data_IF_190203892557
#
_entry.id   IF_190203892557
#
_cell.length_a   1.000
_cell.length_b   1.000
_cell.length_c   1.000
_cell.angle_alpha   90.00
_cell.angle_beta   90.00
_cell.angle_gamma   90.00
#
_symmetry.space_group_name_H-M   'P 1'
#
loop_
_entity.id
_entity.type
_entity.pdbx_description
1 polymer ?
#
# COMPACT_ATOMS: atom_id res chain seq x y z
N UNK A 1 -12.47 9.96 14.30
CA UNK A 1 -11.10 9.93 14.31
C UNK A 1 -10.43 8.33 13.51
N UNK A 2 -11.09 7.41 14.10
CA UNK A 2 -10.60 6.70 13.42
C UNK A 2 -11.02 6.16 11.79
N UNK A 3 -11.80 6.84 11.17
CA UNK A 3 -11.76 7.06 10.08
C UNK A 3 -10.69 7.78 8.93
N UNK A 4 -10.48 8.94 9.49
CA UNK A 4 -9.00 9.73 9.11
C UNK A 4 -7.90 8.87 9.74
N UNK A 5 -7.84 8.66 10.41
CA UNK A 5 -6.32 8.13 11.07
C UNK A 5 -6.30 6.85 9.90
N UNK A 6 -7.27 5.70 9.44
CA UNK A 6 -7.23 4.30 8.89
C UNK A 6 -7.12 5.27 7.15
N UNK A 7 -7.63 5.77 6.88
CA UNK A 7 -7.62 6.69 5.18
C UNK A 7 -6.45 7.34 5.30
N UNK A 8 -5.74 8.06 5.92
CA UNK A 8 -4.14 8.26 5.47
C UNK A 8 -3.11 7.70 5.42
N UNK A 9 -3.22 6.27 6.20
CA UNK A 9 -2.42 5.25 5.59
C UNK A 9 -2.84 4.68 4.39
N UNK A 10 -4.42 4.50 4.04
CA UNK A 10 -4.49 4.15 2.84
C UNK A 10 -4.53 4.82 1.66
N UNK A 11 -4.44 6.05 1.70
CA UNK A 11 -4.27 7.41 0.79
C UNK A 11 -2.68 7.12 -0.01
N UNK A 12 -1.66 7.17 0.92
CA UNK A 12 -0.40 7.23 0.65
C UNK A 12 -0.40 5.69 0.50
N UNK A 13 -0.51 4.73 0.66
CA UNK A 13 -0.61 2.99 0.02
C UNK A 13 -1.33 3.33 -1.58
N UNK A 14 -1.97 4.02 -1.81
CA UNK A 14 -2.94 4.25 -3.17
C UNK A 14 -1.77 4.52 -3.50
N UNK A 15 -1.44 6.18 -3.56
CA UNK A 15 -0.97 6.86 -4.36
C UNK A 15 0.65 6.93 -4.50
N UNK A 16 1.05 6.37 -3.38
CA UNK A 16 2.85 5.87 -3.65
C UNK A 16 2.93 4.56 -3.88
N UNK A 17 4.06 4.27 -4.67
CA UNK A 17 4.67 2.73 -4.47
C UNK A 17 5.52 3.02 -3.25
N UNK A 18 4.82 2.40 -1.96
CA UNK A 18 5.34 2.27 -0.64
C UNK A 18 7.22 2.05 -0.60
N UNK A 19 8.39 2.31 -0.17
CA UNK A 19 9.53 1.74 0.03
C UNK A 19 9.64 0.59 0.54
N UNK A 20 10.30 -0.34 0.55
CA UNK A 20 10.30 -1.18 1.18
C UNK A 20 11.10 -1.00 2.83
N UNK A 21 11.63 -0.43 3.09
CA UNK A 21 12.08 0.03 4.55
C UNK A 21 10.38 0.66 5.12
N UNK A 22 9.63 1.21 4.90
CA UNK A 22 8.42 1.46 5.50
C UNK A 22 7.60 0.19 5.18
N UNK A 23 7.37 -0.67 4.03
CA UNK A 23 6.56 -1.88 4.14
C UNK A 23 6.84 -2.91 5.52
N UNK A 24 8.37 -3.03 5.35
CA UNK A 24 8.92 -3.80 6.87
C UNK A 24 8.26 -3.38 8.06
N UNK A 25 8.85 -1.78 8.28
CA UNK A 25 8.07 -1.16 9.63
C UNK A 25 6.78 -1.15 9.64
N UNK A 26 6.03 -0.93 8.61
CA UNK A 26 4.22 -1.35 9.02
C UNK A 26 4.22 -2.63 9.17
N UNK A 27 4.86 -4.07 8.78
CA UNK A 27 4.67 -5.11 8.98
C UNK A 27 5.42 -5.67 10.55
N UNK A 28 6.29 -4.99 11.04
CA UNK A 28 6.50 -4.91 12.10
C UNK A 28 5.91 -4.73 12.96
N UNK A 29 5.36 -3.19 12.73
CA UNK A 29 3.96 -3.30 13.82
C UNK A 29 3.04 -3.75 13.59
N UNK A 30 2.39 -4.25 13.11
CA UNK A 30 1.25 -5.59 12.78
C UNK A 30 1.54 -7.33 13.31
N UNK A 31 3.06 -7.33 13.10
CA UNK A 31 3.55 -8.18 13.95
C UNK A 31 3.73 -8.09 15.06
N UNK A 32 4.43 -6.77 15.52
CA UNK A 32 4.23 -6.36 16.99
C UNK A 32 2.84 -6.52 18.07
N UNK A 33 2.00 -6.14 17.29
CA UNK A 33 0.39 -6.02 17.77
C UNK A 33 0.09 -7.58 17.46
N UNK A 34 0.27 -8.77 16.80
CA UNK A 34 -0.07 -9.93 16.89
C UNK A 34 0.43 -10.68 17.76
N UNK A 35 1.92 -10.69 17.90
CA UNK A 35 2.46 -11.21 18.77
C UNK A 35 3.38 -10.48 19.79
N UNK A 36 3.45 -9.14 20.18
CA UNK A 36 3.91 -8.57 20.77
C UNK A 36 3.40 -8.60 22.12
N UNK A 37 4.57 -9.06 23.33
CA UNK A 37 4.38 -9.34 24.36
C UNK A 37 4.46 -7.98 25.50
N UNK A 38 3.44 -7.87 26.11
CA UNK A 38 3.59 -6.59 27.27
C UNK A 38 5.15 -6.93 28.05
N UNK A 39 4.98 -6.54 29.04
CA UNK A 39 6.12 -6.18 30.04
C UNK A 39 6.57 -7.91 30.32
N UNK A 40 6.60 -8.63 29.87
CA UNK A 40 6.92 -10.33 30.37
C UNK A 40 7.78 -10.69 29.08
N UNK A 41 7.72 -9.72 27.96
CA UNK A 41 9.14 -10.32 27.12
C UNK A 41 8.22 -10.68 25.29
N UNK A 42 9.25 -10.53 24.74
CA UNK A 42 8.87 -10.81 22.93
C UNK A 42 7.94 -12.16 22.91
N UNK A 43 6.63 -12.54 22.71
CA UNK A 43 6.44 -13.53 22.34
C UNK A 43 7.01 -13.97 20.58
N UNK A 44 7.50 -15.46 21.09
CA UNK A 44 7.90 -16.08 19.99
C UNK A 44 6.76 -16.03 18.77
N UNK A 45 7.29 -15.72 17.30
CA UNK A 45 6.07 -15.98 16.52
C UNK A 45 6.13 -17.80 15.62
N UNK A 46 5.23 -18.47 15.77
CA UNK A 46 5.76 -19.67 15.49
C UNK A 46 5.05 -20.02 14.29
N UNK A 47 3.86 -19.27 13.54
CA UNK A 47 3.69 -19.05 12.28
C UNK A 47 3.80 -18.25 11.18
N UNK A 48 4.56 -18.49 10.20
CA UNK A 48 5.07 -17.76 9.46
C UNK A 48 4.29 -16.38 8.64
N UNK A 49 4.50 -15.12 8.97
CA UNK A 49 3.78 -14.02 8.52
C UNK A 49 3.16 -14.33 6.96
N UNK A 50 3.52 -14.62 5.89
CA UNK A 50 2.76 -14.76 4.76
C UNK A 50 1.62 -16.24 4.86
N UNK A 51 1.66 -16.98 5.34
CA UNK A 51 0.49 -17.73 6.19
C UNK A 51 -0.40 -16.97 6.92
N UNK A 52 -0.30 -15.97 7.85
CA UNK A 52 -0.99 -15.41 8.45
C UNK A 52 -1.88 -14.25 7.60
N UNK A 53 -1.65 -13.59 5.91
CA UNK A 53 -2.19 -13.24 5.28
C UNK A 53 -2.76 -13.95 4.47
N UNK A 54 -3.11 -15.23 4.49
CA UNK A 54 -3.60 -16.19 3.88
C UNK A 54 -5.39 -15.79 4.29
N UNK A 55 -5.99 -16.15 3.46
CA UNK A 55 -7.67 -15.77 3.88
C UNK A 55 -7.81 -16.98 4.80
N UNK A 56 -8.78 -16.40 5.64
CA UNK A 56 -9.55 -17.65 6.75
C UNK A 56 -9.70 -18.94 6.74
N UNK A 57 -10.88 -18.55 5.40
CA UNK A 57 -11.44 -20.16 4.40
C UNK A 57 -10.14 -21.05 3.98
N UNK A 58 -9.18 -20.87 4.25
CA UNK A 58 -7.45 -21.18 3.65
C UNK A 58 -6.62 -21.20 5.05
N UNK A 59 -6.72 -21.26 6.41
CA UNK A 59 -6.30 -21.51 7.37
C UNK A 59 -5.61 -20.35 7.88
N UNK A 60 -5.61 -18.98 7.08
CA UNK A 60 -4.73 -17.77 7.75
C UNK A 60 -5.90 -16.89 8.27
N UNK A 61 -5.43 -15.73 8.71
CA UNK A 61 -5.83 -14.31 9.37
C UNK A 61 -6.85 -14.04 9.23
N UNK A 62 -6.55 -13.77 7.05
CA UNK A 62 -6.80 -13.01 6.08
C UNK A 62 -6.26 -11.69 6.36
N UNK A 63 -5.42 -11.61 7.06
CA UNK A 63 -4.38 -10.32 6.84
C UNK A 63 -4.32 -9.79 5.65
N UNK A 64 -4.68 -8.34 5.07
CA UNK A 64 -3.56 -7.79 3.44
C UNK A 64 -2.48 -7.46 3.48
N UNK A 65 -1.79 -8.37 2.57
CA UNK A 65 -0.41 -8.57 2.90
C UNK A 65 -0.59 -6.95 2.02
N UNK A 66 0.77 -5.86 3.22
CA UNK A 66 0.69 -4.56 2.58
C UNK A 66 1.40 -4.55 1.40
N UNK A 67 2.67 -5.07 1.28
CA UNK A 67 3.12 -5.30 -0.31
C UNK A 67 2.10 -5.29 -1.30
N UNK A 68 1.29 -6.67 -1.58
CA UNK A 68 0.39 -6.43 -2.20
C UNK A 68 -0.93 -5.75 -2.57
N UNK A 69 -1.34 -5.32 -1.37
CA UNK A 69 -2.12 -4.62 -1.20
C UNK A 69 -2.02 -2.75 -1.93
N UNK A 70 -0.36 -2.37 -1.67
CA UNK A 70 -0.02 -1.43 -2.43
C UNK A 70 0.27 -1.69 -3.55
N UNK A 71 0.75 -2.85 -3.83
CA UNK A 71 0.35 -2.76 -5.48
C UNK A 71 -0.99 -2.90 -6.50
N UNK A 72 -1.83 -3.35 -5.75
CA UNK A 72 -3.33 -4.06 -6.28
C UNK A 72 -4.27 -2.27 -6.11
N UNK A 73 -3.79 -1.72 -5.15
CA UNK A 73 -3.85 -0.22 -5.44
C UNK A 73 -3.73 0.81 -6.44
N UNK A 74 -2.27 0.69 -6.44
CA UNK A 74 -1.58 1.62 -7.58
C UNK A 74 -2.14 0.98 -8.99
N UNK A 75 -2.46 -0.49 -9.46
CA UNK A 75 -3.07 -1.18 -10.48
C UNK A 75 -4.46 -0.65 -10.58
N UNK A 76 -5.18 -0.21 -9.56
CA UNK A 76 -6.33 0.36 -9.60
C UNK A 76 -6.73 1.50 -10.32
N UNK A 77 -5.44 2.46 -9.03
CA UNK A 77 -5.57 3.63 -10.36
C UNK A 77 -5.40 3.82 -11.63
N UNK A 78 -3.99 3.30 -11.90
CA UNK A 78 -4.20 2.89 -13.34
C UNK A 78 -5.24 2.92 -14.16
N UNK A 79 -5.73 1.32 -13.80
CA UNK A 79 -6.62 0.88 -14.61
C UNK A 79 -7.80 2.29 -14.57
N UNK A 80 -7.90 3.00 -13.34
CA UNK A 80 -9.02 3.83 -13.79
C UNK A 80 -8.32 4.80 -14.89
N UNK A 81 -7.73 5.31 -14.51
CA UNK A 81 -6.84 6.43 -15.32
C UNK A 81 -7.38 5.82 -17.40
N UNK A 82 -7.22 4.71 -16.64
CA UNK A 82 -7.44 4.18 -18.64
C UNK A 82 -8.60 4.08 -19.16
N UNK A 83 -9.54 3.48 -18.34
CA UNK A 83 -11.12 3.72 -18.63
C UNK A 83 -12.09 5.03 -18.20
N UNK A 84 -11.25 6.00 -17.29
CA UNK A 84 -12.37 6.99 -16.99
C UNK A 84 -11.14 8.12 -17.73
N UNK A 85 -10.81 7.92 -18.48
CA UNK A 85 -10.05 9.36 -19.35
C UNK A 85 -10.64 10.86 -19.27
N UNK A 86 -12.28 10.86 -19.46
CA UNK A 86 -13.79 12.09 -19.28
C UNK A 86 -13.04 12.55 -18.29
N UNK A 87 -13.08 12.21 -17.32
CA UNK A 87 -13.21 12.60 -15.80
C UNK A 87 -12.20 14.39 -15.86
N UNK A 88 -11.90 15.00 -15.13
CA UNK A 88 -11.59 16.33 -14.71
C UNK A 88 -10.09 15.84 -14.10
N UNK A 89 -9.98 14.91 -13.01
CA UNK A 89 -8.92 14.74 -12.45
C UNK A 89 -8.08 13.76 -13.65
N UNK A 90 -8.84 13.01 -14.43
CA UNK A 90 -7.97 12.36 -15.50
C UNK A 90 -7.00 13.38 -16.22
N UNK A 91 -8.37 14.36 -16.79
CA UNK A 91 -7.39 15.05 -17.87
C UNK A 91 -6.59 16.20 -17.22
N UNK A 92 -6.46 16.28 -16.08
CA UNK A 92 -5.31 17.16 -15.70
C UNK A 92 -4.31 16.78 -15.15
N UNK A 93 -4.44 15.30 -14.89
CA UNK A 93 -3.64 14.52 -14.37
C UNK A 93 -2.74 14.35 -16.16
N UNK A 94 -3.26 13.81 -17.15
CA UNK A 94 -2.44 13.28 -18.71
C UNK A 94 -2.31 15.06 -19.53
N UNK A 95 -2.46 15.77 -19.06
CA UNK A 95 -1.90 17.32 -19.25
C UNK A 95 -0.43 17.71 -18.69
N UNK A 96 -0.57 17.30 -17.29
CA UNK A 96 0.27 17.88 -16.92
C UNK A 96 1.61 16.29 -16.42
N UNK A 97 1.55 15.67 -16.98
CA UNK A 97 2.55 14.57 -17.15
C UNK A 97 2.16 13.48 -18.30
N UNK A 98 1.76 13.76 -19.22
CA UNK A 98 1.94 13.19 -20.55
C UNK A 98 1.16 11.74 -20.66
N UNK A 99 0.19 11.83 -19.51
CA UNK A 99 -0.18 10.53 -19.15
C UNK A 99 0.33 9.44 -18.47
N UNK A 100 -0.09 8.25 -18.35
CA UNK A 100 0.76 7.07 -17.78
C UNK A 100 1.98 6.91 -18.11
N UNK A 101 2.63 6.90 -19.38
CA UNK A 101 3.83 6.83 -19.91
C UNK A 101 4.96 7.85 -18.80
N UNK A 102 4.74 8.50 -18.93
CA UNK A 102 5.54 10.12 -18.44
C UNK A 102 5.67 9.89 -16.91
N UNK A 103 4.85 9.33 -16.41
CA UNK A 103 4.56 8.96 -14.86
C UNK A 103 5.33 7.29 -14.73
N UNK A 104 5.78 6.80 -15.49
CA UNK A 104 6.60 5.91 -15.07
C UNK A 104 7.94 6.37 -15.30
N UNK A 105 8.57 6.72 -16.69
CA UNK A 105 9.79 7.42 -16.64
C UNK A 105 10.35 7.89 -16.24
N UNK A 106 9.91 8.93 -15.04
CA UNK A 106 10.41 9.27 -14.16
C UNK A 106 10.74 8.89 -13.36
N UNK A 107 10.31 7.49 -13.08
CA UNK A 107 10.33 7.05 -11.56
C UNK A 107 11.84 6.06 -10.95
N UNK A 108 12.65 6.51 -11.68
CA UNK A 108 14.35 6.09 -12.01
C UNK A 108 14.84 7.15 -10.72
N UNK A 109 14.25 8.52 -10.40
CA UNK A 109 15.14 9.07 -10.44
C UNK A 109 14.86 10.33 -9.03
N UNK A 110 13.70 10.22 -8.12
CA UNK A 110 13.45 10.89 -7.20
C UNK A 110 12.13 10.71 -5.85
N UNK A 111 12.29 11.76 -4.83
CA UNK A 111 12.16 11.87 -3.52
C UNK A 111 10.70 11.99 -3.08
N UNK A 112 9.96 12.18 -3.96
CA UNK A 112 8.80 12.89 -3.85
C UNK A 112 7.83 12.10 -4.89
N UNK A 113 6.45 12.80 -4.44
CA UNK A 113 4.85 11.81 -5.03
C UNK A 113 4.71 12.39 -6.72
N UNK A 114 4.72 11.53 -7.26
CA UNK A 114 4.39 11.50 -8.72
C UNK A 114 2.41 12.32 -8.92
N UNK A 115 1.69 12.42 -8.06
CA UNK A 115 0.86 12.50 -7.79
C UNK A 115 0.57 14.40 -7.24
N UNK A 116 1.17 14.82 -7.22
CA UNK A 116 1.53 16.27 -6.78
C UNK A 116 2.44 17.21 -6.96
#
# INVERSE_FOLDING_TARGET
>A
INSVLTALPLFYLSFFKAPSAVLKRLISIQRNFLWGGGAEGKKIAWVAWDHICVPRKQGGLGIKAIKDFNRALLIKWKWLLFHQSDYLWSRILTSKYKGWRGLEENSHKQTHSYWW
#
